data_IF_894420746785
#
_entry.id   IF_894420746785
#
_cell.length_a   1.000
_cell.length_b   1.000
_cell.length_c   1.000
_cell.angle_alpha   90.00
_cell.angle_beta   90.00
_cell.angle_gamma   90.00
#
_symmetry.space_group_name_H-M   'P 1'
#
loop_
_entity.id
_entity.type
_entity.pdbx_description
1 polymer ?
#
# COMPACT_ATOMS: atom_id res chain seq x y z
N UNK A 1 11.29 -17.02 -28.87
CA UNK A 1 10.34 -16.60 -28.34
C UNK A 1 10.37 -15.85 -27.03
N UNK A 2 11.07 -14.48 -27.07
CA UNK A 2 11.03 -13.64 -25.90
C UNK A 2 11.61 -12.22 -26.33
N UNK A 3 11.33 -11.29 -25.79
CA UNK A 3 11.53 -10.31 -26.07
C UNK A 3 10.68 -8.78 -26.57
N UNK A 4 9.47 -8.87 -27.40
CA UNK A 4 8.42 -8.49 -27.63
C UNK A 4 7.64 -7.93 -26.56
N UNK A 5 7.25 -8.77 -25.51
CA UNK A 5 6.01 -8.45 -24.44
C UNK A 5 7.01 -7.54 -23.36
N UNK A 6 8.75 -6.93 -23.50
CA UNK A 6 8.90 -6.45 -22.35
C UNK A 6 8.75 -5.03 -23.16
N UNK A 7 8.13 -4.89 -24.29
CA UNK A 7 8.74 -3.44 -24.95
C UNK A 7 7.53 -2.93 -24.79
N UNK A 8 6.05 -3.37 -24.78
CA UNK A 8 4.70 -2.53 -24.65
C UNK A 8 4.65 -1.36 -23.36
N UNK A 9 5.37 -2.08 -22.06
CA UNK A 9 5.34 -0.58 -21.18
C UNK A 9 6.55 0.46 -21.86
N UNK A 10 6.90 0.65 -22.60
CA UNK A 10 7.47 1.86 -22.98
C UNK A 10 6.67 2.67 -23.99
N UNK A 11 5.36 2.90 -23.89
CA UNK A 11 4.85 3.73 -24.31
C UNK A 11 4.07 4.94 -23.90
N UNK A 12 5.32 6.14 -23.90
CA UNK A 12 5.01 7.47 -24.15
C UNK A 12 3.58 8.47 -23.39
N UNK A 13 3.69 8.51 -22.10
CA UNK A 13 2.83 9.21 -21.52
C UNK A 13 3.40 9.54 -19.85
N UNK A 14 2.64 10.64 -19.19
CA UNK A 14 4.04 10.63 -18.09
C UNK A 14 2.43 9.87 -17.24
N UNK A 15 1.86 8.69 -17.36
CA UNK A 15 1.48 7.66 -16.42
C UNK A 15 2.04 7.37 -15.74
N UNK A 16 1.26 7.84 -14.02
CA UNK A 16 2.25 7.06 -12.41
C UNK A 16 1.96 5.18 -13.21
N UNK A 17 3.32 4.73 -12.62
CA UNK A 17 3.12 3.62 -12.51
C UNK A 17 2.18 2.88 -11.26
N UNK A 18 1.41 1.78 -11.69
CA UNK A 18 0.83 1.21 -10.45
C UNK A 18 1.64 1.59 -9.07
N UNK A 19 2.95 1.11 -8.89
CA UNK A 19 3.16 1.10 -7.78
C UNK A 19 3.49 2.56 -7.12
N UNK A 20 3.65 3.44 -7.93
CA UNK A 20 2.87 5.33 -7.60
C UNK A 20 1.90 5.23 -7.13
N UNK A 21 1.12 4.81 -8.12
CA UNK A 21 -0.65 5.23 -7.82
C UNK A 21 -0.79 4.51 -6.63
N UNK A 22 -0.17 3.29 -5.65
CA UNK A 22 -0.34 2.54 -4.76
C UNK A 22 -0.20 3.52 -3.90
N UNK A 23 1.07 3.99 -3.60
CA UNK A 23 1.78 4.99 -2.61
C UNK A 23 1.01 5.65 -2.71
N UNK A 24 0.74 6.64 -3.42
CA UNK A 24 -0.17 7.80 -3.22
C UNK A 24 -1.70 7.70 -2.86
N UNK A 25 -1.93 6.30 -3.01
CA UNK A 25 -3.05 6.11 -2.18
C UNK A 25 -2.54 5.80 -0.53
N UNK A 26 -1.81 5.34 -0.16
CA UNK A 26 -1.09 5.11 1.00
C UNK A 26 -1.42 7.12 1.70
N UNK A 27 -0.32 7.26 1.55
CA UNK A 27 -0.04 8.62 1.61
C UNK A 27 -1.42 9.61 2.04
N UNK A 28 -2.12 9.41 0.83
CA UNK A 28 -3.41 9.78 1.04
C UNK A 28 -4.46 9.85 2.14
N UNK A 29 -4.47 7.69 2.74
CA UNK A 29 -4.85 7.19 3.69
C UNK A 29 -3.98 7.77 4.76
N UNK A 30 -2.62 8.13 4.90
CA UNK A 30 -1.96 8.28 5.80
C UNK A 30 -2.29 9.70 6.56
N UNK A 31 -2.54 10.70 5.18
CA UNK A 31 -2.75 12.09 5.62
C UNK A 31 -4.62 12.06 6.33
N UNK A 32 -5.21 11.23 5.85
CA UNK A 32 -6.73 11.30 6.66
C UNK A 32 -6.55 10.70 8.33
N UNK A 33 -5.61 9.50 8.64
CA UNK A 33 -5.65 9.46 9.71
C UNK A 33 -4.63 10.26 10.66
N UNK A 34 -3.45 11.05 10.29
CA UNK A 34 -3.11 12.09 10.88
C UNK A 34 -3.58 13.05 11.15
N UNK A 35 -4.56 13.31 10.49
CA UNK A 35 -5.42 14.67 10.49
C UNK A 35 -6.93 14.86 11.51
N UNK A 36 -7.09 13.72 12.19
CA UNK A 36 -8.35 13.09 12.61
C UNK A 36 -8.24 13.28 14.10
N UNK A 37 -8.67 14.76 13.97
CA UNK A 37 -9.48 15.38 14.95
C UNK A 37 -10.46 15.62 16.00
N UNK A 38 -11.34 14.48 15.24
CA UNK A 38 -13.03 14.73 15.37
C UNK A 38 -13.68 13.41 15.54
N UNK A 39 -13.99 12.69 16.03
CA UNK A 39 -14.91 11.29 15.94
C UNK A 39 -15.29 11.04 14.86
N UNK A 40 -16.33 11.63 13.74
CA UNK A 40 -16.37 11.66 12.13
C UNK A 40 -15.15 11.78 11.65
N UNK A 41 -14.04 12.47 11.71
CA UNK A 41 -12.75 12.26 10.99
C UNK A 41 -12.13 10.86 11.00
N UNK A 42 -12.36 10.39 12.32
CA UNK A 42 -11.90 8.88 13.04
C UNK A 42 -12.45 7.99 12.09
N UNK A 43 -13.38 8.16 11.87
CA UNK A 43 -14.86 7.04 11.96
C UNK A 43 -14.59 6.80 10.14
N UNK A 44 -14.08 8.33 9.39
CA UNK A 44 -14.21 8.39 8.06
C UNK A 44 -12.23 7.74 7.68
N UNK A 45 -11.16 8.48 8.11
CA UNK A 45 -9.92 7.84 7.90
C UNK A 45 -10.00 6.41 8.27
N UNK A 46 -10.33 6.26 9.41
CA UNK A 46 -10.26 4.16 9.37
C UNK A 46 -11.11 3.80 8.67
N UNK A 47 -12.67 4.27 7.57
CA UNK A 47 -13.22 3.93 6.79
C UNK A 47 -12.36 3.32 5.13
N UNK A 48 -11.55 4.56 5.41
CA UNK A 48 -10.68 4.17 4.21
C UNK A 48 -9.64 3.70 4.44
N UNK A 49 -8.69 3.34 5.40
CA UNK A 49 -7.66 2.78 5.54
C UNK A 49 -8.44 1.46 5.36
N UNK A 50 -9.68 1.33 6.05
CA UNK A 50 -10.22 -0.65 5.63
C UNK A 50 -10.15 -0.82 4.39
N UNK A 51 -11.06 0.56 3.23
CA UNK A 51 -11.14 0.45 1.97
C UNK A 51 -9.23 0.14 0.83
N UNK A 52 -8.19 0.73 1.44
CA UNK A 52 -7.44 0.62 1.19
C UNK A 52 -6.95 -0.38 0.77
N UNK A 53 -6.53 -1.63 2.33
CA UNK A 53 -6.41 -2.73 2.46
C UNK A 53 -6.63 -3.65 1.58
N UNK A 54 -8.16 -3.36 1.80
CA UNK A 54 -9.12 -4.54 0.80
C UNK A 54 -9.26 -4.58 -0.07
N UNK A 55 -8.74 -3.73 -0.83
CA UNK A 55 -8.60 -3.06 -2.20
C UNK A 55 -6.91 -4.03 -2.59
N UNK A 56 -6.10 -3.47 -1.96
CA UNK A 56 -4.83 -4.14 -1.94
C UNK A 56 -4.34 -5.43 -1.72
N UNK A 57 -5.26 -6.48 -1.20
CA UNK A 57 -5.68 -7.66 -0.59
C UNK A 57 -6.33 -8.44 -2.14
N UNK A 58 -7.14 -7.55 -2.86
CA UNK A 58 -7.45 -8.72 -3.89
C UNK A 58 -6.29 -8.64 -5.21
N UNK A 59 -5.64 -7.24 -5.51
CA UNK A 59 -4.65 -7.10 -5.92
C UNK A 59 -3.83 -7.92 -6.17
N UNK A 60 -3.26 -8.20 -4.58
CA UNK A 60 -2.12 -9.25 -4.70
C UNK A 60 -2.28 -10.31 -4.63
N UNK A 61 -3.39 -10.99 -3.87
CA UNK A 61 -3.62 -12.55 -4.79
C UNK A 61 -3.62 -12.61 -6.14
N UNK A 62 -3.89 -11.75 -7.21
CA UNK A 62 -3.34 -11.80 -8.74
C UNK A 62 -2.28 -11.14 -9.01
N UNK A 63 -1.46 -11.27 -8.18
CA UNK A 63 -0.15 -10.08 -8.52
C UNK A 63 0.38 -11.10 -9.01
N UNK A 64 1.91 -11.01 -9.80
CA UNK A 64 3.20 -11.52 -10.40
C UNK A 64 4.01 -11.78 -9.07
N UNK A 65 3.74 -11.44 -7.86
CA UNK A 65 4.48 -11.50 -6.42
C UNK A 65 5.14 -12.61 -6.32
N UNK A 66 6.06 -13.06 -5.39
CA UNK A 66 6.72 -14.40 -4.74
C UNK A 66 5.54 -14.81 -3.96
N UNK A 67 5.59 -15.88 -3.53
CA UNK A 67 4.41 -16.46 -2.65
C UNK A 67 4.66 -16.10 -1.14
N UNK A 68 5.89 -15.76 -0.82
CA UNK A 68 6.39 -15.40 0.48
C UNK A 68 5.93 -13.89 0.64
N UNK A 69 5.82 -13.25 -0.61
CA UNK A 69 6.21 -11.75 -0.39
C UNK A 69 4.37 -11.93 -0.04
N UNK A 70 3.36 -12.50 -1.23
CA UNK A 70 2.25 -12.24 -0.49
C UNK A 70 1.25 -12.62 0.33
N UNK A 71 2.07 -13.84 1.43
CA UNK A 71 1.78 -14.22 2.40
C UNK A 71 1.98 -13.24 3.99
N UNK A 72 3.02 -12.49 3.51
CA UNK A 72 3.28 -11.28 4.20
C UNK A 72 2.44 -10.21 4.33
N UNK A 73 2.30 -9.82 2.84
CA UNK A 73 1.50 -8.76 2.53
C UNK A 73 0.41 -9.38 3.34
N UNK A 74 -0.54 -10.31 2.67
CA UNK A 74 -1.85 -10.70 3.55
C UNK A 74 -1.93 -10.62 4.78
N UNK A 75 -0.63 -11.17 5.61
CA UNK A 75 -0.63 -11.00 7.14
C UNK A 75 -1.21 -9.72 8.18
N UNK A 76 -0.10 -9.01 7.05
CA UNK A 76 -0.16 -7.24 6.90
C UNK A 76 -1.57 -6.62 7.21
N UNK A 77 -2.08 -6.80 5.64
CA UNK A 77 -3.22 -6.18 5.31
C UNK A 77 -4.51 -6.76 6.64
N UNK A 78 -4.68 -8.64 6.76
CA UNK A 78 -5.37 -9.10 8.11
C UNK A 78 -5.01 -8.20 9.33
N UNK A 79 -3.92 -8.11 10.04
CA UNK A 79 -3.50 -7.48 10.92
C UNK A 79 -4.35 -6.05 11.00
N UNK A 80 -3.86 -5.04 9.76
CA UNK A 80 -3.95 -3.96 9.58
C UNK A 80 -5.85 -3.72 9.39
N UNK A 81 -6.68 -4.30 9.36
CA UNK A 81 -8.34 -4.99 9.01
C UNK A 81 -8.89 -4.55 10.45
N UNK A 82 -7.86 -5.44 11.12
CA UNK A 82 -8.25 -6.09 12.82
C UNK A 82 -7.85 -4.74 13.43
N UNK A 83 -6.89 -4.29 13.32
CA UNK A 83 -6.50 -3.35 14.19
C UNK A 83 -7.40 -2.08 13.79
N UNK A 84 -7.51 -1.90 12.65
CA UNK A 84 -8.87 -0.57 12.15
C UNK A 84 -10.01 -0.56 13.27
N UNK A 85 -10.57 -2.19 12.77
CA UNK A 85 -12.03 -1.90 13.94
C UNK A 85 -11.97 -2.11 15.30
N UNK A 86 -10.39 -1.75 16.05
CA UNK A 86 -10.39 -2.14 17.47
C UNK A 86 -10.21 -0.53 17.71
N UNK A 87 -9.40 0.17 16.17
CA UNK A 87 -9.59 1.65 16.62
C UNK A 87 -10.58 2.47 16.47
N UNK A 88 -11.76 2.10 16.06
CA UNK A 88 -13.16 2.54 15.87
C UNK A 88 -13.30 3.20 17.51
N UNK A 89 -12.64 2.68 18.79
CA UNK A 89 -13.13 3.37 19.89
C UNK A 89 -11.82 4.31 20.05
N UNK A 90 -11.91 5.74 20.83
CA UNK A 90 -11.49 6.82 20.71
C UNK A 90 -10.29 6.16 21.62
N UNK A 91 -10.26 6.09 22.37
CA UNK A 91 -9.06 4.83 23.24
C UNK A 91 -7.82 4.74 22.34
N UNK A 92 -8.01 4.16 21.37
CA UNK A 92 -6.78 3.62 20.82
C UNK A 92 -5.72 5.09 19.88
N UNK A 93 -5.03 4.49 19.53
CA UNK A 93 -3.89 5.18 18.88
C UNK A 93 -3.85 4.88 17.13
N UNK A 94 -4.32 5.91 17.19
CA UNK A 94 -3.97 5.52 15.02
C UNK A 94 -2.23 5.62 14.33
N UNK A 95 -1.91 5.91 15.81
CA UNK A 95 -0.32 6.13 14.86
C UNK A 95 0.19 4.44 14.60
N UNK A 96 -0.38 3.36 15.24
CA UNK A 96 -0.28 1.80 14.81
C UNK A 96 -0.27 1.73 13.21
N UNK A 97 -1.45 2.31 12.50
CA UNK A 97 -2.08 2.52 11.11
C UNK A 97 -1.32 3.15 10.34
N UNK A 98 -0.81 4.42 11.19
CA UNK A 98 0.09 5.28 10.14
C UNK A 98 1.59 4.75 9.89
N UNK A 99 2.31 3.80 11.05
CA UNK A 99 3.52 3.60 10.53
C UNK A 99 3.07 1.93 9.66
N UNK A 100 2.65 1.58 10.04
CA UNK A 100 2.62 0.30 8.62
C UNK A 100 1.91 0.94 7.18
N UNK A 101 1.15 2.21 7.26
CA UNK A 101 1.03 2.83 5.66
C UNK A 101 2.58 3.45 5.46
N UNK A 102 2.82 4.13 6.72
CA UNK A 102 4.49 4.38 6.18
C UNK A 102 5.37 3.41 5.26
N UNK A 103 5.49 2.56 6.12
CA UNK A 103 6.34 1.21 5.58
C UNK A 103 5.76 0.82 4.25
N UNK A 104 5.07 0.74 4.55
CA UNK A 104 4.09 0.22 3.00
C UNK A 104 4.76 1.44 1.77
N UNK A 105 4.62 3.00 2.03
CA UNK A 105 5.02 3.97 1.04
C UNK A 105 6.78 3.65 0.79
N UNK A 106 7.26 3.59 1.90
CA UNK A 106 8.70 3.43 1.50
C UNK A 106 9.01 2.25 0.35
N UNK A 107 8.77 0.81 1.15
CA UNK A 107 8.29 -0.26 0.53
C UNK A 107 8.10 0.04 -0.72
N UNK A 108 7.19 0.70 -1.53
CA UNK A 108 6.84 1.17 -3.13
C UNK A 108 7.45 2.08 -3.68
N UNK A 109 8.22 3.30 -2.96
CA UNK A 109 9.07 4.21 -3.14
C UNK A 109 10.39 3.75 -3.39
N UNK A 110 10.66 2.36 -3.18
CA UNK A 110 12.20 1.92 -3.35
C UNK A 110 12.20 2.06 -4.39
N UNK A 111 13.70 2.02 -5.14
CA UNK A 111 13.79 2.19 -6.50
C UNK A 111 13.77 0.19 -6.64
N UNK A 112 12.79 -0.52 -7.48
CA UNK A 112 13.09 -1.68 -8.09
C UNK A 112 14.54 -2.44 -8.21
N UNK A 113 14.70 -3.48 -7.13
CA UNK A 113 15.76 -4.24 -6.92
C UNK A 113 16.39 -4.37 -8.02
N UNK A 114 15.88 -4.25 -9.50
CA UNK A 114 15.85 -5.12 -10.70
C UNK A 114 17.14 -4.07 -11.72
N UNK A 115 17.10 -2.78 -11.10
CA UNK A 115 17.75 -2.41 -11.66
C UNK A 115 19.70 -2.05 -11.06
N UNK A 116 20.13 -3.09 -10.11
CA UNK A 116 21.47 -2.99 -9.74
C UNK A 116 21.88 -3.94 -10.03
N UNK A 117 22.34 -3.85 -11.70
CA UNK A 117 23.19 -4.56 -12.20
C UNK A 117 24.77 -4.43 -11.97
N UNK A 118 25.80 -5.64 -11.02
CA UNK A 118 26.81 -5.27 -11.06
C UNK A 118 28.04 -5.31 -12.38
N UNK A 119 28.63 -3.77 -12.28
CA UNK A 119 29.64 -4.15 -13.30
C UNK A 119 30.56 -5.41 -13.06
N UNK A 120 30.22 -5.47 -14.19
CA UNK A 120 31.27 -6.78 -14.62
C UNK A 120 32.52 -6.53 -14.93
#
# INVERSE_FOLDING_TARGET
>A
MSYAAQQYQKQSGNYLSSREVEAMAFRYVNNLLNNANSPSDRILAISNNKKLWTSLLRDVEQSPLSEILKKDIISLGIWSLKHSNLSLSNSLSLQPLIDINNDMIAGLSAPSASSLSPLS
#
